data_IF_067973871499
#
_entry.id   IF_067973871499
#
_cell.length_a   1.000
_cell.length_b   1.000
_cell.length_c   1.000
_cell.angle_alpha   90.00
_cell.angle_beta   90.00
_cell.angle_gamma   90.00
#
_symmetry.space_group_name_H-M   'P 1'
#
loop_
_entity.id
_entity.type
_entity.pdbx_description
1 polymer ?
#
# COMPACT_ATOMS: atom_id res chain seq x y z
N UNK A 1 0.34 17.83 4.13
CA UNK A 1 0.73 17.49 2.72
C UNK A 1 0.98 15.92 2.90
N UNK A 2 0.61 15.00 2.20
CA UNK A 2 1.41 13.24 2.40
C UNK A 2 2.68 13.48 2.28
N UNK A 3 3.05 12.66 2.92
CA UNK A 3 4.48 12.38 2.71
C UNK A 3 4.94 11.46 1.32
N UNK A 4 6.23 11.69 0.99
CA UNK A 4 6.54 10.50 -0.32
C UNK A 4 6.09 9.81 -0.30
N UNK A 5 6.90 8.70 0.93
CA UNK A 5 5.85 7.04 1.14
C UNK A 5 4.91 7.23 0.92
N UNK A 6 3.56 7.37 1.47
CA UNK A 6 2.38 7.79 0.93
C UNK A 6 2.36 7.59 -0.23
N UNK A 7 2.56 8.64 -1.14
CA UNK A 7 3.11 9.14 -2.50
C UNK A 7 2.83 7.69 -2.91
N UNK A 8 4.08 7.02 -2.79
CA UNK A 8 4.69 6.05 -3.53
C UNK A 8 3.58 4.38 -2.90
N UNK A 9 3.00 5.05 -2.20
CA UNK A 9 2.38 3.60 -1.60
C UNK A 9 1.45 3.37 -2.53
N UNK A 10 0.21 4.63 -2.20
CA UNK A 10 -0.64 4.75 -3.06
C UNK A 10 -0.76 4.42 -4.39
N UNK A 11 0.40 5.29 -4.68
CA UNK A 11 0.69 4.92 -6.25
C UNK A 11 0.97 3.79 -6.88
N UNK A 12 1.85 2.79 -6.30
CA UNK A 12 1.98 1.44 -6.35
C UNK A 12 0.74 0.80 -6.35
N UNK A 13 -0.43 0.70 -5.18
CA UNK A 13 -1.43 -0.18 -5.23
C UNK A 13 -2.45 0.26 -6.07
N UNK A 14 -2.16 1.49 -6.57
CA UNK A 14 -3.17 2.03 -7.73
C UNK A 14 -2.77 1.29 -8.82
N UNK A 15 -1.40 1.17 -9.22
CA UNK A 15 -1.28 0.38 -10.51
C UNK A 15 -1.59 -0.86 -11.03
N UNK A 16 -2.29 -1.63 -9.59
CA UNK A 16 -3.11 -3.16 -9.50
C UNK A 16 -4.62 -2.54 -9.51
N UNK A 17 -5.31 -1.98 -8.64
CA UNK A 17 -6.43 -2.03 -8.74
C UNK A 17 -7.10 -0.68 -8.92
N UNK A 18 -8.51 -0.29 -8.76
CA UNK A 18 -8.85 1.33 -8.88
C UNK A 18 -8.38 2.08 -8.13
N UNK A 19 -8.03 3.05 -8.72
CA UNK A 19 -7.41 4.46 -7.71
C UNK A 19 -8.40 4.31 -6.54
N UNK A 20 -9.35 4.17 -6.41
CA UNK A 20 -10.67 4.68 -5.21
C UNK A 20 -10.21 3.69 -4.17
N UNK A 21 -10.12 2.26 -4.62
CA UNK A 21 -9.99 1.82 -3.82
C UNK A 21 -8.81 1.14 -3.52
N UNK A 22 -7.85 1.75 -3.97
CA UNK A 22 -6.18 1.78 -3.48
C UNK A 22 -6.52 2.90 -2.23
N UNK A 23 -6.71 3.89 -2.73
CA UNK A 23 -7.12 4.87 -1.72
C UNK A 23 -7.83 4.56 -0.36
N UNK A 24 -9.05 3.94 -0.43
CA UNK A 24 -9.68 3.56 0.56
C UNK A 24 -9.01 2.56 1.74
N UNK A 25 -8.29 1.42 0.64
CA UNK A 25 -7.46 0.58 1.53
C UNK A 25 -5.95 1.41 2.32
N UNK A 26 -5.50 2.11 1.54
CA UNK A 26 -4.34 2.52 2.18
C UNK A 26 -5.00 3.74 3.24
N UNK A 27 -5.38 4.10 3.29
CA UNK A 27 -6.06 5.05 4.33
C UNK A 27 -6.68 4.25 5.31
N UNK A 28 -7.03 3.40 5.23
CA UNK A 28 -7.47 2.09 6.42
C UNK A 28 -6.26 1.78 7.14
N UNK A 29 -5.38 1.17 6.12
CA UNK A 29 -4.30 0.66 6.44
C UNK A 29 -3.43 1.56 7.69
N UNK A 30 -3.22 2.61 6.93
CA UNK A 30 -2.12 3.14 7.34
C UNK A 30 -2.06 3.69 8.89
N UNK A 31 -3.19 4.36 9.43
CA UNK A 31 -3.79 4.44 11.21
C UNK A 31 -3.58 3.27 11.85
N UNK A 32 -3.69 1.90 11.10
CA UNK A 32 -3.11 0.84 11.95
C UNK A 32 -1.50 0.27 12.34
N UNK A 33 -0.60 1.32 11.30
CA UNK A 33 0.53 0.99 12.04
C UNK A 33 1.15 2.48 12.88
N UNK A 34 0.34 3.51 13.41
CA UNK A 34 0.48 4.42 14.30
C UNK A 34 0.93 5.61 13.43
N UNK A 35 0.32 5.31 11.99
CA UNK A 35 1.45 6.14 11.11
C UNK A 35 0.09 7.34 10.13
N UNK A 36 0.43 8.84 9.84
CA UNK A 36 -0.66 9.15 8.86
C UNK A 36 -0.48 8.97 7.41
N UNK A 37 -0.69 9.92 6.71
CA UNK A 37 -0.97 10.32 5.26
C UNK A 37 0.53 10.15 5.18
N UNK A 38 0.86 12.05 6.34
CA UNK A 38 1.58 13.16 6.38
C UNK A 38 3.07 12.17 7.24
N UNK A 39 3.07 11.41 7.77
CA UNK A 39 4.14 10.99 8.72
C UNK A 39 4.83 9.64 8.30
N UNK A 40 3.90 8.85 7.05
CA UNK A 40 4.77 7.67 6.66
C UNK A 40 5.67 7.24 6.57
N UNK A 41 6.33 6.62 6.92
CA UNK A 41 8.24 6.33 6.48
C UNK A 41 8.52 5.10 6.51
N UNK A 42 9.53 4.71 5.70
CA UNK A 42 10.08 3.49 5.73
C UNK A 42 10.20 2.79 6.54
N UNK A 43 10.07 2.76 8.04
CA UNK A 43 9.74 1.67 8.52
C UNK A 43 8.17 1.60 8.77
N UNK A 44 7.39 2.57 8.90
CA UNK A 44 5.68 2.09 8.67
C UNK A 44 5.47 1.76 7.21
N UNK A 45 6.39 1.68 5.98
CA UNK A 45 5.56 0.82 5.31
C UNK A 45 6.34 -0.63 5.16
N UNK A 46 7.10 -0.61 6.17
CA UNK A 46 7.51 -2.09 6.08
C UNK A 46 6.40 -2.85 7.04
N UNK A 47 6.21 -2.01 7.94
CA UNK A 47 4.67 -2.80 8.64
C UNK A 47 3.35 -2.82 8.45
N UNK A 48 2.91 -1.66 7.22
CA UNK A 48 1.71 -1.65 6.07
C UNK A 48 1.81 -2.49 5.61
N UNK A 49 3.05 -3.33 4.79
CA UNK A 49 3.11 -3.88 3.26
C UNK A 49 2.07 -4.85 4.13
N UNK A 50 2.23 -5.90 4.75
CA UNK A 50 1.30 -7.09 4.65
C UNK A 50 -0.21 -6.70 5.14
N UNK A 51 -0.84 -5.85 5.34
CA UNK A 51 -1.64 -5.20 5.76
C UNK A 51 -2.43 -4.80 4.31
N UNK A 52 -1.73 -4.05 3.23
CA UNK A 52 -2.52 -3.55 2.34
C UNK A 52 -1.89 -4.76 0.98
N UNK A 53 -1.08 -5.62 1.50
CA UNK A 53 -1.19 -7.04 0.74
C UNK A 53 -2.63 -7.51 0.88
N UNK A 54 -2.84 -8.37 2.42
CA UNK A 54 -4.01 -8.60 2.42
C UNK A 54 -5.04 -8.02 2.50
N UNK A 55 -5.21 -6.54 2.00
CA UNK A 55 -6.86 -5.78 1.43
C UNK A 55 -6.74 -5.82 0.11
N UNK A 56 -5.43 -5.47 -0.84
CA UNK A 56 -5.05 -5.07 -1.89
C UNK A 56 -5.28 -6.32 -2.98
N UNK A 57 -5.07 -7.68 -2.07
CA UNK A 57 -4.72 -8.75 -2.74
C UNK A 57 -5.99 -9.58 -2.82
N UNK A 58 -7.30 -9.04 -2.03
CA UNK A 58 -9.18 -9.61 -2.34
C UNK A 58 -9.29 -8.96 -3.84
N UNK A 59 -8.65 -7.80 -4.16
CA UNK A 59 -9.25 -7.37 -4.97
C UNK A 59 -8.55 -7.39 -6.30
N UNK A 60 -6.74 -8.37 -6.65
CA UNK A 60 -6.39 -9.07 -8.02
C UNK A 60 -6.49 -10.10 -7.70
N UNK A 61 -7.45 -10.85 -8.60
CA UNK A 61 -7.49 -12.32 -9.18
C UNK A 61 -6.44 -13.15 -9.49
N UNK A 62 -5.54 -12.42 -10.19
CA UNK A 62 -4.72 -13.27 -10.61
C UNK A 62 -3.00 -12.97 -9.49
N UNK A 63 -3.22 -14.49 -9.53
CA UNK A 63 -1.73 -14.76 -8.66
C UNK A 63 -0.82 -14.53 -8.82
N UNK A 64 0.02 -14.09 -10.38
CA UNK A 64 1.16 -13.34 -10.81
C UNK A 64 1.14 -12.23 -10.34
N UNK A 65 -0.41 -11.61 -10.66
CA UNK A 65 -0.13 -9.79 -10.61
C UNK A 65 -0.04 -9.56 -8.79
N UNK A 66 -0.29 -10.32 -7.92
CA UNK A 66 -0.39 -10.43 -6.85
C UNK A 66 0.84 -10.87 -6.01
N UNK A 67 1.67 -11.64 -7.09
CA UNK A 67 2.97 -11.94 -6.61
C UNK A 67 4.29 -10.41 -6.73
N UNK A 68 3.53 -9.55 -8.12
CA UNK A 68 4.10 -8.31 -8.42
C UNK A 68 3.85 -7.40 -7.60
N UNK A 69 3.00 -7.23 -7.04
CA UNK A 69 2.35 -6.30 -6.41
C UNK A 69 3.04 -6.50 -4.94
N UNK A 70 3.19 -7.30 -4.48
CA UNK A 70 4.02 -7.98 -3.48
C UNK A 70 5.18 -7.69 -3.81
N UNK A 71 6.09 -8.07 -4.84
CA UNK A 71 7.70 -7.16 -5.22
C UNK A 71 7.72 -5.91 -5.63
N UNK A 72 6.56 -5.10 -5.59
CA UNK A 72 6.88 -3.68 -5.82
C UNK A 72 6.88 -3.05 -4.24
N UNK A 73 5.70 -3.95 -3.56
CA UNK A 73 5.59 -2.94 -2.45
C UNK A 73 6.99 -3.45 -1.36
N UNK A 74 7.40 -4.33 -1.39
CA UNK A 74 9.14 -4.60 -0.88
C UNK A 74 10.03 -3.97 -1.40
N UNK A 75 9.98 -3.49 -2.97
CA UNK A 75 10.90 -2.48 -3.09
C UNK A 75 10.96 -0.86 -2.65
N UNK A 76 9.98 -0.81 -1.74
CA UNK A 76 9.37 0.48 -1.27
C UNK A 76 10.35 0.78 -0.09
N UNK A 77 10.06 -0.31 0.69
CA UNK A 77 11.19 -0.64 1.87
C UNK A 77 12.69 0.10 2.13
#
# INVERSE_FOLDING_TARGET
MPSAAYADLLRTVSAFIPAEKALGIVGRQVPKCNQTAETLNKAGLKAIRVYVMGAAGLYIPEAGRRQDLENKLAALE
#
